data_IF_929898864004
#
_entry.id   IF_929898864004
#
_cell.length_a   1.000
_cell.length_b   1.000
_cell.length_c   1.000
_cell.angle_alpha   90.00
_cell.angle_beta   90.00
_cell.angle_gamma   90.00
#
_symmetry.space_group_name_H-M   'P 1'
#
loop_
_entity.id
_entity.type
_entity.pdbx_description
1 polymer ?
#
# COMPACT_ATOMS: atom_id res chain seq x y z
N UNK A 1 6.71 -0.29 6.87
CA UNK A 1 6.52 -1.26 6.23
C UNK A 1 7.23 -1.23 4.76
N UNK A 2 7.68 -2.39 3.87
CA UNK A 2 7.54 -2.61 3.03
C UNK A 2 6.81 -3.34 2.15
N UNK A 3 5.66 -2.92 1.19
CA UNK A 3 5.45 -4.27 0.18
C UNK A 3 5.66 -3.86 -0.97
N UNK A 4 6.01 -5.24 -1.47
CA UNK A 4 5.85 -5.33 -2.95
C UNK A 4 5.07 -6.17 -3.47
N UNK A 5 4.49 -5.91 -5.07
CA UNK A 5 3.17 -6.93 -5.28
C UNK A 5 3.16 -6.09 -6.82
N UNK A 6 2.77 -7.45 -7.73
CA UNK A 6 2.60 -7.26 -8.98
C UNK A 6 1.47 -6.13 -9.37
N UNK A 7 0.31 -6.25 -8.25
CA UNK A 7 -0.54 -5.10 -8.81
C UNK A 7 0.08 -3.78 -8.56
N UNK A 8 1.02 -3.22 -7.97
CA UNK A 8 1.84 -2.10 -8.47
C UNK A 8 2.32 -1.92 -9.35
N UNK A 9 2.35 -2.67 -10.46
CA UNK A 9 2.94 -2.40 -11.68
C UNK A 9 2.06 -1.30 -12.62
N UNK A 10 2.91 -0.70 -13.38
CA UNK A 10 2.25 0.53 -13.93
C UNK A 10 1.35 1.61 -13.42
N UNK A 11 1.14 1.60 -11.81
CA UNK A 11 0.63 1.87 -10.82
C UNK A 11 1.34 3.64 -10.36
N UNK A 12 0.86 4.87 -10.62
CA UNK A 12 1.84 6.00 -9.86
C UNK A 12 2.22 5.80 -8.16
N UNK A 13 2.23 6.65 -7.90
CA UNK A 13 2.59 6.64 -6.63
C UNK A 13 1.27 6.99 -5.68
N UNK A 14 0.56 7.50 -5.85
CA UNK A 14 -0.59 7.91 -5.51
C UNK A 14 -2.16 7.15 -6.17
N UNK A 15 -2.17 6.25 -7.25
CA UNK A 15 -3.04 5.06 -7.20
C UNK A 15 -2.61 3.83 -6.38
N UNK A 16 -0.90 3.64 -6.42
CA UNK A 16 -0.52 2.58 -5.30
C UNK A 16 -0.86 2.82 -3.73
N UNK A 17 -0.84 4.23 -3.38
CA UNK A 17 -1.58 3.98 -1.84
C UNK A 17 -2.83 4.23 -1.74
N UNK A 18 -3.86 4.80 -2.75
CA UNK A 18 -5.32 4.79 -2.57
C UNK A 18 -5.52 3.10 -2.95
N UNK A 19 -5.18 2.52 -3.89
CA UNK A 19 -5.20 0.81 -3.82
C UNK A 19 -4.51 0.15 -2.07
N UNK A 20 -3.83 0.59 -1.74
CA UNK A 20 -3.55 -0.15 -0.39
C UNK A 20 -4.25 0.48 0.50
N UNK A 21 -4.75 1.56 0.66
CA UNK A 21 -5.75 2.01 1.61
C UNK A 21 -7.04 1.36 1.44
N UNK A 22 -7.59 1.45 0.27
CA UNK A 22 -8.46 0.17 -0.10
C UNK A 22 -8.65 -1.21 0.25
N UNK A 23 -6.97 -1.77 0.45
CA UNK A 23 -7.12 -2.86 0.47
C UNK A 23 -7.02 -3.16 2.15
N UNK A 24 -6.41 -2.46 2.86
CA UNK A 24 -6.76 -1.97 4.60
C UNK A 24 -7.58 -2.30 4.92
N UNK A 25 -8.27 -2.87 5.81
CA UNK A 25 -9.52 -2.95 6.29
C UNK A 25 -9.25 -1.76 7.07
N UNK A 26 -10.65 -1.15 7.67
CA UNK A 26 -10.98 -0.30 8.66
C UNK A 26 -10.41 -0.76 10.34
N UNK A 27 -10.68 -1.89 10.17
CA UNK A 27 -10.51 -2.28 11.56
C UNK A 27 -9.31 -2.77 11.74
N UNK A 28 -8.38 -2.62 10.82
CA UNK A 28 -6.65 -2.79 10.89
C UNK A 28 -6.43 -1.05 11.22
N UNK A 29 -6.98 -0.24 10.51
CA UNK A 29 -6.61 1.09 10.32
C UNK A 29 -7.11 1.65 11.90
N UNK A 30 -7.92 0.88 12.37
CA UNK A 30 -8.65 1.72 13.84
C UNK A 30 -7.32 1.20 14.73
N UNK A 31 -6.63 0.50 14.73
CA UNK A 31 -5.84 -0.20 15.62
C UNK A 31 -4.09 0.29 15.50
N UNK A 32 -3.99 1.19 14.19
CA UNK A 32 -2.78 1.76 14.02
C UNK A 32 -2.44 3.01 13.73
N UNK A 33 -2.49 4.19 14.71
CA UNK A 33 -2.22 5.51 14.91
C UNK A 33 -1.34 5.66 13.66
N UNK A 34 -0.27 5.35 12.98
CA UNK A 34 0.23 5.86 11.99
C UNK A 34 1.15 4.57 11.47
N UNK A 35 0.64 4.39 10.16
CA UNK A 35 1.94 3.48 9.40
C UNK A 35 2.23 3.90 7.85
N UNK A 36 3.74 4.27 8.10
CA UNK A 36 4.56 4.43 6.79
C UNK A 36 4.67 3.56 6.15
N UNK A 37 4.40 3.28 5.29
CA UNK A 37 4.50 2.40 3.81
C UNK A 37 4.82 2.52 2.66
N UNK A 38 5.83 1.95 2.47
CA UNK A 38 6.86 1.86 1.20
C UNK A 38 6.59 0.97 0.35
N UNK A 39 5.58 0.97 -0.99
CA UNK A 39 5.47 0.25 -1.87
C UNK A 39 6.24 -0.33 -3.12
N UNK A 40 6.56 -0.87 -3.56
CA UNK A 40 7.62 -1.37 -4.49
C UNK A 40 6.78 -2.18 -5.57
N UNK A 41 7.54 -1.67 -6.72
CA UNK A 41 7.23 -2.86 -8.04
C UNK A 41 7.53 -4.24 -7.59
N UNK A 42 6.65 -5.32 -8.56
CA UNK A 42 7.28 -6.40 -8.31
C UNK A 42 8.65 -6.46 -9.21
N UNK A 43 9.86 -6.50 -8.72
CA UNK A 43 11.36 -6.92 -9.63
C UNK A 43 12.03 -6.17 -9.67
N UNK A 44 12.10 -4.85 -8.37
CA UNK A 44 12.57 -4.09 -7.70
C UNK A 44 13.61 -4.36 -6.46
#
# INVERSE_FOLDING_TARGET
>A
VRISSAKFENLNRIQRHRLLHTAITPELMSRIHALSIEILPFGE
#
